data_IF_047115302081
#
_entry.id   IF_047115302081
#
_cell.length_a   1.000
_cell.length_b   1.000
_cell.length_c   1.000
_cell.angle_alpha   90.00
_cell.angle_beta   90.00
_cell.angle_gamma   90.00
#
_symmetry.space_group_name_H-M   'P 1'
#
loop_
_entity.id
_entity.type
_entity.pdbx_description
1 polymer ?
#
# COMPACT_ATOMS: atom_id res chain seq x y z
N UNK A 1 -42.57 1.75 74.65
CA UNK A 1 -43.59 2.18 73.61
C UNK A 1 -42.89 2.93 72.38
N UNK A 2 -42.95 2.62 70.94
CA UNK A 2 -42.42 2.43 69.81
C UNK A 2 -41.60 3.17 69.22
N UNK A 3 -40.40 2.74 69.37
CA UNK A 3 -38.81 3.07 68.40
C UNK A 3 -38.81 2.16 67.76
N UNK A 4 -39.32 1.83 66.27
CA UNK A 4 -39.12 1.32 65.27
C UNK A 4 -39.25 1.70 63.47
N UNK A 5 -38.47 1.53 63.22
CA UNK A 5 -38.86 1.70 61.62
C UNK A 5 -38.54 3.41 60.81
N UNK A 6 -37.27 3.85 60.81
CA UNK A 6 -37.56 4.73 59.54
C UNK A 6 -35.22 4.23 59.25
N UNK A 7 -34.70 3.60 60.12
CA UNK A 7 -33.30 3.28 59.55
C UNK A 7 -33.14 2.28 58.69
N UNK A 8 -34.37 1.33 58.07
CA UNK A 8 -34.67 0.20 57.16
C UNK A 8 -35.21 0.20 55.73
N UNK A 9 -35.28 2.00 55.78
CA UNK A 9 -36.27 2.15 54.79
C UNK A 9 -35.23 2.82 53.31
N UNK A 10 -34.07 3.66 54.32
CA UNK A 10 -33.16 4.01 53.10
C UNK A 10 -31.86 3.99 52.56
N UNK A 11 -31.92 2.77 53.29
CA UNK A 11 -31.08 1.42 52.67
C UNK A 11 -31.04 -0.15 51.90
N UNK A 12 -32.53 -0.13 51.56
CA UNK A 12 -33.08 -0.60 50.51
C UNK A 12 -33.26 0.09 48.80
N UNK A 13 -33.28 1.44 48.95
CA UNK A 13 -33.45 2.48 47.67
C UNK A 13 -32.03 2.89 47.48
N UNK A 14 -30.81 2.17 47.88
CA UNK A 14 -30.20 2.50 47.87
C UNK A 14 -29.20 1.25 46.93
N UNK A 15 -29.82 0.04 46.90
CA UNK A 15 -29.31 -0.94 46.10
C UNK A 15 -29.65 -0.97 44.54
N UNK A 16 -30.64 -0.42 44.50
CA UNK A 16 -31.43 -0.93 42.79
C UNK A 16 -30.73 -0.02 41.79
N UNK A 17 -30.08 1.41 42.22
CA UNK A 17 -29.76 1.88 41.01
C UNK A 17 -27.88 1.65 40.40
N UNK A 18 -27.61 1.02 41.30
CA UNK A 18 -25.94 0.58 41.34
C UNK A 18 -25.51 -0.57 39.86
N UNK A 19 -26.77 -1.20 39.63
CA UNK A 19 -26.93 -2.42 38.63
C UNK A 19 -27.12 -2.43 37.26
N UNK A 20 -27.46 -1.00 36.97
CA UNK A 20 -27.77 -1.26 35.21
C UNK A 20 -26.61 -0.20 34.43
N UNK A 21 -25.67 -0.13 35.07
CA UNK A 21 -25.04 1.57 34.80
C UNK A 21 -23.21 0.74 34.21
N UNK A 22 -23.25 -0.21 34.20
CA UNK A 22 -22.07 -0.95 34.06
C UNK A 22 -21.84 -2.58 32.73
N UNK A 23 -23.08 -2.28 31.84
CA UNK A 23 -22.56 -2.79 30.19
C UNK A 23 -21.64 -1.54 29.91
N UNK A 24 -20.43 -1.91 29.83
CA UNK A 24 -19.79 -0.98 29.16
C UNK A 24 -20.01 -1.94 28.36
N UNK A 25 -20.68 -0.75 26.77
CA UNK A 25 -19.98 -1.09 25.75
C UNK A 25 -19.11 -0.46 25.26
N UNK A 26 -18.12 -1.69 25.77
CA UNK A 26 -16.61 -2.03 24.75
C UNK A 26 -16.86 -2.37 23.06
N UNK A 27 -17.16 -1.12 22.88
CA UNK A 27 -17.67 -0.84 21.37
C UNK A 27 -15.41 -0.76 20.77
N UNK A 28 -15.35 -2.18 21.14
CA UNK A 28 -13.95 -2.32 20.50
C UNK A 28 -14.20 -1.71 19.01
N UNK A 29 -12.70 -0.54 18.66
CA UNK A 29 -12.83 -0.10 17.52
C UNK A 29 -12.93 -1.27 16.52
N UNK A 30 -13.96 -1.76 15.92
CA UNK A 30 -13.58 -3.06 14.80
C UNK A 30 -12.59 -2.54 14.21
N UNK A 31 -11.26 -3.07 14.42
CA UNK A 31 -10.11 -2.85 13.67
C UNK A 31 -10.71 -3.17 12.15
N UNK A 32 -11.39 -2.88 11.09
CA UNK A 32 -11.80 -2.67 9.97
C UNK A 32 -10.27 -2.38 9.56
N UNK A 33 -9.62 -3.65 9.42
CA UNK A 33 -8.17 -4.18 8.58
C UNK A 33 -8.72 -3.49 7.23
N UNK A 34 -8.58 -2.13 6.66
CA UNK A 34 -8.83 -1.74 5.18
C UNK A 34 -7.92 -2.50 5.05
N UNK A 35 -8.78 -3.19 3.46
CA UNK A 35 -8.12 -4.28 3.02
C UNK A 35 -7.39 -3.25 2.14
N UNK A 36 -5.94 -3.34 2.62
CA UNK A 36 -4.90 -2.26 1.53
C UNK A 36 -4.74 -2.73 -0.02
N UNK A 37 -5.70 -2.59 -0.80
CA UNK A 37 -5.40 -2.83 -2.23
C UNK A 37 -4.26 -3.54 -2.98
N UNK A 38 -4.43 -4.59 -2.84
CA UNK A 38 -3.00 -5.43 -3.83
C UNK A 38 -3.66 -6.39 -4.43
N UNK A 39 -2.89 -6.30 -5.22
CA UNK A 39 -2.84 -7.42 -6.45
C UNK A 39 -1.63 -8.79 -6.60
N UNK A 40 -1.97 -9.85 -6.78
CA UNK A 40 -0.49 -10.76 -6.60
C UNK A 40 -1.44 -11.75 -7.79
N UNK A 41 -0.03 -12.22 -8.61
CA UNK A 41 -0.29 -13.09 -9.52
C UNK A 41 1.22 -14.31 -9.08
N UNK A 42 0.53 -15.79 -9.42
CA UNK A 42 2.21 -16.54 -9.64
C UNK A 42 2.06 -16.66 -11.43
N UNK A 43 3.51 -16.66 -11.80
CA UNK A 43 4.09 -16.52 -13.25
C UNK A 43 4.60 -18.23 -13.13
N UNK A 44 3.81 -19.05 -14.32
CA UNK A 44 4.21 -20.03 -14.34
C UNK A 44 5.20 -20.55 -15.63
N UNK A 45 5.77 -21.00 -16.29
CA UNK A 45 6.95 -21.16 -16.99
C UNK A 45 6.00 -20.57 -18.24
N UNK A 46 4.87 -20.77 -18.81
CA UNK A 46 4.00 -20.42 -20.16
C UNK A 46 3.71 -18.70 -19.86
N UNK A 47 3.68 -18.50 -18.84
CA UNK A 47 3.45 -17.04 -18.24
C UNK A 47 4.64 -16.45 -18.61
N UNK A 48 6.05 -16.66 -18.12
CA UNK A 48 6.72 -15.78 -18.32
C UNK A 48 7.31 -16.08 -19.60
N UNK A 49 7.27 -17.11 -20.41
CA UNK A 49 7.92 -17.16 -21.69
C UNK A 49 7.05 -16.02 -22.88
N UNK A 50 5.93 -15.57 -22.35
CA UNK A 50 5.14 -14.71 -23.01
C UNK A 50 5.43 -13.36 -22.59
N UNK A 51 5.88 -13.10 -21.46
CA UNK A 51 5.57 -12.14 -20.65
C UNK A 51 4.14 -11.66 -19.99
N UNK A 52 4.16 -10.66 -18.88
CA UNK A 52 2.99 -10.42 -18.27
C UNK A 52 3.13 -9.03 -17.71
N UNK A 53 1.97 -8.35 -17.60
CA UNK A 53 1.58 -7.27 -17.07
C UNK A 53 0.95 -7.09 -15.87
N UNK A 54 1.31 -6.87 -14.51
CA UNK A 54 0.60 -6.49 -13.52
C UNK A 54 -0.01 -5.90 -13.14
N UNK A 55 -1.06 -5.29 -12.80
CA UNK A 55 -1.88 -3.71 -12.96
C UNK A 55 -2.52 -3.53 -11.11
N UNK A 56 -2.15 -2.02 -10.74
CA UNK A 56 -2.93 -2.05 -9.28
C UNK A 56 -2.86 -0.70 -10.02
N UNK A 57 -4.76 -0.65 -10.07
CA UNK A 57 -5.31 0.92 -10.55
C UNK A 57 -4.75 1.75 -11.53
N UNK A 58 -3.87 2.47 -11.41
CA UNK A 58 -3.18 3.19 -12.84
C UNK A 58 -1.65 2.89 -12.82
N UNK A 59 -1.25 1.90 -11.65
CA UNK A 59 0.10 1.56 -11.64
C UNK A 59 0.22 0.52 -12.53
N UNK A 60 1.20 -0.38 -13.63
CA UNK A 60 1.41 -1.16 -13.52
C UNK A 60 3.15 -1.95 -13.71
N UNK A 61 2.92 -3.27 -13.73
CA UNK A 61 4.58 -3.63 -13.78
C UNK A 61 4.39 -4.97 -14.41
N UNK A 62 5.23 -4.25 -15.98
CA UNK A 62 5.56 -5.38 -17.51
C UNK A 62 6.83 -6.36 -17.12
N UNK A 63 6.80 -6.77 -17.53
CA UNK A 63 7.42 -8.33 -17.04
C UNK A 63 8.22 -8.27 -18.50
N UNK A 64 8.99 -8.23 -19.35
CA UNK A 64 9.05 -8.82 -20.69
C UNK A 64 9.12 -10.16 -20.57
N UNK A 65 8.91 -11.26 -21.90
CA UNK A 65 9.72 -12.32 -22.38
C UNK A 65 10.68 -13.18 -21.59
N UNK A 66 10.87 -14.17 -21.15
CA UNK A 66 11.18 -14.39 -20.65
C UNK A 66 12.56 -13.83 -19.20
N UNK A 67 12.15 -12.82 -18.76
CA UNK A 67 12.82 -12.31 -17.78
C UNK A 67 13.20 -13.30 -16.57
N UNK A 68 12.51 -14.29 -16.44
CA UNK A 68 12.60 -15.55 -15.07
C UNK A 68 13.42 -16.62 -16.28
N UNK A 69 14.23 -17.86 -15.31
CA UNK A 69 14.15 -18.58 -15.52
C UNK A 69 13.21 -20.20 -14.72
N UNK A 70 12.31 -19.70 -14.21
CA UNK A 70 11.92 -19.92 -12.61
C UNK A 70 10.34 -19.42 -12.61
N UNK A 71 9.34 -20.31 -12.11
CA UNK A 71 8.19 -19.76 -11.36
C UNK A 71 8.09 -18.57 -10.28
N UNK A 72 8.19 -17.36 -10.41
CA UNK A 72 7.92 -16.29 -9.38
C UNK A 72 6.55 -16.10 -9.19
N UNK A 73 6.32 -15.52 -8.22
CA UNK A 73 5.45 -14.50 -7.35
C UNK A 73 5.41 -13.71 -7.80
N UNK A 74 4.58 -12.40 -7.84
CA UNK A 74 4.75 -10.68 -8.32
C UNK A 74 3.37 -10.64 -7.24
N UNK A 75 3.61 -9.05 -6.43
CA UNK A 75 2.48 -8.66 -6.03
C UNK A 75 3.07 -7.24 -6.20
N UNK A 76 2.08 -6.39 -6.41
CA UNK A 76 1.57 -5.23 -6.23
C UNK A 76 0.57 -4.68 -4.99
N UNK A 77 0.69 -3.71 -4.06
CA UNK A 77 0.42 -3.34 -2.72
C UNK A 77 0.68 -1.55 -2.84
N UNK A 78 -0.69 -0.82 -2.19
CA UNK A 78 -0.64 0.34 -1.88
C UNK A 78 -0.07 0.35 -0.80
N UNK A 79 0.75 1.07 -0.45
CA UNK A 79 1.67 1.45 1.01
C UNK A 79 0.25 2.43 1.47
N UNK A 80 -0.10 2.29 3.11
CA UNK A 80 -0.95 3.25 4.14
C UNK A 80 0.43 3.76 4.35
N UNK A 81 0.97 3.28 5.32
CA UNK A 81 1.90 4.25 6.02
C UNK A 81 3.69 4.35 4.99
N UNK A 82 3.94 5.43 4.29
CA UNK A 82 5.21 5.39 3.80
C UNK A 82 6.08 6.51 4.24
N UNK A 83 7.31 6.63 3.94
CA UNK A 83 8.06 7.70 4.48
C UNK A 83 7.35 9.34 3.59
N UNK A 84 7.23 10.00 4.01
CA UNK A 84 7.12 11.34 3.86
C UNK A 84 8.10 11.53 2.14
N UNK A 85 7.10 12.00 1.16
CA UNK A 85 8.00 12.47 -0.37
C UNK A 85 8.74 14.17 0.76
N UNK A 86 9.68 14.36 -0.03
CA UNK A 86 10.32 15.83 0.15
C UNK A 86 8.94 16.76 -0.48
N UNK A 87 9.61 17.85 0.36
CA UNK A 87 8.41 18.97 -0.22
C UNK A 87 8.69 19.29 -1.36
N UNK A 88 9.30 19.35 -2.05
CA UNK A 88 9.92 19.54 -3.38
C UNK A 88 8.87 18.46 -4.36
N UNK A 89 8.72 17.86 -3.78
CA UNK A 89 7.89 16.56 -4.90
C UNK A 89 6.66 16.37 -4.85
N UNK A 90 5.86 17.00 -5.93
CA UNK A 90 4.28 16.88 -5.90
C UNK A 90 3.67 15.41 -6.38
N UNK A 91 3.38 15.01 -5.01
CA UNK A 91 2.73 13.49 -5.41
C UNK A 91 1.38 13.49 -6.14
N UNK A 92 1.88 12.55 -7.44
CA UNK A 92 0.70 12.21 -8.32
C UNK A 92 0.19 11.19 -8.38
N UNK A 93 0.36 10.22 -7.66
CA UNK A 93 0.28 8.73 -7.20
C UNK A 93 0.58 8.13 -5.62
N UNK A 94 0.10 7.18 -5.25
CA UNK A 94 -0.26 6.56 -4.04
C UNK A 94 0.92 6.05 -4.07
N UNK A 95 2.24 5.95 -3.06
CA UNK A 95 3.16 4.86 -3.23
C UNK A 95 2.73 3.93 -2.94
N UNK A 96 3.21 3.09 -3.88
CA UNK A 96 3.06 1.11 -4.22
C UNK A 96 4.47 0.60 -4.31
N UNK A 97 4.28 -0.52 -3.31
CA UNK A 97 5.12 -1.27 -2.96
C UNK A 97 4.88 -2.65 -3.86
N UNK A 98 6.25 -2.97 -4.80
CA UNK A 98 6.21 -4.02 -5.84
C UNK A 98 7.24 -5.27 -5.39
N UNK A 99 6.82 -6.39 -5.57
CA UNK A 99 7.71 -7.57 -4.79
C UNK A 99 7.88 -8.19 -5.76
N UNK A 100 8.99 -8.85 -6.14
CA UNK A 100 9.10 -10.29 -6.93
C UNK A 100 9.48 -11.26 -6.28
N UNK A 101 9.15 -11.95 -6.15
CA UNK A 101 9.82 -13.32 -5.49
C UNK A 101 10.24 -14.56 -6.12
N UNK A 102 11.75 -14.55 -6.20
CA UNK A 102 12.32 -15.77 -6.89
C UNK A 102 13.27 -16.01 -5.99
N UNK A 103 13.94 -17.31 -5.89
CA UNK A 103 14.48 -18.00 -5.25
C UNK A 103 16.15 -17.24 -5.04
N UNK A 104 17.10 -16.61 -5.79
CA UNK A 104 17.59 -15.78 -5.68
C UNK A 104 17.45 -14.13 -5.26
N UNK A 105 18.31 -14.25 -4.07
CA UNK A 105 18.22 -12.43 -3.98
C UNK A 105 19.16 -11.96 -4.59
N UNK A 106 18.41 -11.00 -5.30
CA UNK A 106 19.60 -10.04 -6.34
C UNK A 106 18.99 -9.06 -7.09
N UNK A 107 19.73 -8.10 -7.93
CA UNK A 107 18.67 -7.47 -8.97
C UNK A 107 19.01 -8.77 -10.10
N UNK A 108 18.11 -8.10 -10.79
CA UNK A 108 16.97 -8.80 -11.91
C UNK A 108 18.12 -8.48 -13.10
N UNK A 109 18.26 -9.81 -14.09
CA UNK A 109 19.27 -9.77 -15.09
C UNK A 109 18.69 -9.22 -16.34
N UNK A 110 17.60 -8.76 -16.24
CA UNK A 110 16.48 -7.97 -17.00
C UNK A 110 15.67 -7.01 -16.24
N UNK A 111 15.61 -5.66 -16.50
CA UNK A 111 14.93 -4.64 -15.99
C UNK A 111 13.27 -4.87 -16.37
N UNK A 112 12.19 -4.84 -15.32
CA UNK A 112 10.62 -4.82 -15.58
C UNK A 112 10.74 -3.18 -15.96
N UNK A 113 9.12 -3.44 -16.24
CA UNK A 113 8.53 -1.93 -17.06
C UNK A 113 7.78 -1.47 -16.00
N UNK A 114 8.40 -0.50 -15.31
CA UNK A 114 7.31 0.89 -14.14
C UNK A 114 6.49 1.29 -15.13
N UNK A 115 4.90 1.19 -15.01
CA UNK A 115 4.15 2.54 -16.02
C UNK A 115 3.16 2.76 -15.51
N UNK A 116 2.57 4.67 -15.42
CA UNK A 116 1.55 4.61 -14.09
C UNK A 116 0.47 5.83 -15.27
N UNK A 117 -0.26 5.78 -15.33
CA UNK A 117 -0.90 6.39 -16.14
C UNK A 117 -2.35 7.77 -15.33
N UNK A 118 -2.10 8.62 -15.60
CA UNK A 118 -2.48 9.98 -15.00
C UNK A 118 -3.15 10.34 -15.91
N UNK A 119 -4.38 11.60 -15.75
CA UNK A 119 -4.92 12.20 -16.14
C UNK A 119 -4.37 13.72 -16.71
N UNK A 120 -3.60 13.92 -17.71
CA UNK A 120 -3.34 14.94 -17.96
C UNK A 120 -3.88 16.25 -17.99
N UNK A 121 -3.29 16.53 -16.80
CA UNK A 121 -3.70 17.90 -16.18
C UNK A 121 -2.30 18.47 -15.95
N UNK A 122 -2.03 19.49 -16.42
CA UNK A 122 -1.01 20.52 -15.83
C UNK A 122 0.41 20.16 -16.13
N UNK A 123 0.25 19.64 -17.53
CA UNK A 123 1.54 18.72 -17.58
C UNK A 123 2.59 19.94 -18.03
N UNK A 124 2.63 20.60 -16.75
CA UNK A 124 3.63 22.13 -17.05
C UNK A 124 5.00 21.58 -16.16
N UNK A 125 4.72 20.30 -15.31
CA UNK A 125 5.98 19.78 -14.61
C UNK A 125 6.50 18.23 -14.93
N UNK A 126 7.53 18.31 -15.20
CA UNK A 126 8.08 16.61 -15.26
C UNK A 126 7.87 15.76 -14.46
N UNK A 127 7.34 14.50 -14.82
CA UNK A 127 6.87 13.84 -14.29
C UNK A 127 7.79 12.36 -13.93
N UNK A 128 8.16 11.98 -12.95
CA UNK A 128 8.96 10.62 -13.14
C UNK A 128 8.43 9.66 -11.43
N UNK A 129 8.99 8.27 -11.75
CA UNK A 129 8.91 7.54 -10.80
C UNK A 129 10.29 7.61 -10.23
N UNK A 130 10.23 7.59 -8.72
CA UNK A 130 10.57 7.89 -7.48
C UNK A 130 10.76 6.63 -6.56
N UNK A 131 11.67 6.00 -6.57
CA UNK A 131 11.71 5.01 -5.05
C UNK A 131 12.37 5.18 -3.63
N UNK A 132 11.97 4.55 -2.55
CA UNK A 132 12.63 4.97 -1.33
C UNK A 132 13.54 3.83 -1.47
N UNK A 133 15.36 4.46 -1.10
CA UNK A 133 16.39 3.98 -0.79
C UNK A 133 16.08 3.77 0.61
N UNK A 134 16.18 2.96 1.67
CA UNK A 134 16.33 2.57 2.94
C UNK A 134 17.65 2.71 3.38
N UNK A 135 18.36 2.79 2.32
CA UNK A 135 19.51 2.72 3.45
C UNK A 135 19.94 4.62 3.65
N UNK A 136 19.88 5.25 2.74
CA UNK A 136 19.93 7.07 2.95
C UNK A 136 18.40 7.05 3.37
N UNK A 137 17.65 6.58 3.36
CA UNK A 137 16.58 6.80 4.19
C UNK A 137 15.66 8.32 3.04
N UNK A 138 16.00 8.30 1.80
CA UNK A 138 15.63 9.54 0.86
C UNK A 138 14.86 8.70 -0.24
N UNK A 139 14.18 9.61 -1.00
CA UNK A 139 13.22 9.28 -2.01
C UNK A 139 14.19 9.48 -3.19
N UNK A 140 14.75 8.81 -3.94
CA UNK A 140 15.52 9.17 -5.42
C UNK A 140 14.90 8.88 -6.82
N UNK A 141 15.28 9.80 -7.64
CA UNK A 141 14.78 9.59 -8.97
C UNK A 141 15.13 8.47 -10.02
N UNK A 142 13.77 7.99 -10.07
CA UNK A 142 14.39 6.55 -11.69
C UNK A 142 14.33 7.35 -12.68
N UNK A 143 15.37 7.15 -13.74
CA UNK A 143 15.02 7.55 -14.72
C UNK A 143 13.89 7.11 -15.99
N UNK A 144 13.10 8.21 -16.06
CA UNK A 144 11.61 8.10 -16.86
C UNK A 144 11.44 8.77 -18.13
N UNK A 145 10.39 8.15 -18.54
CA UNK A 145 10.33 8.56 -19.92
C UNK A 145 8.82 9.41 -19.86
N UNK A 146 8.31 10.30 -20.11
CA UNK A 146 6.92 10.77 -20.26
C UNK A 146 6.08 10.76 -21.55
N UNK A 147 4.95 10.07 -21.64
CA UNK A 147 4.32 10.48 -22.82
C UNK A 147 3.37 11.11 -22.19
N UNK A 148 3.44 12.82 -22.95
CA UNK A 148 2.54 13.78 -22.47
C UNK A 148 1.11 13.63 -23.13
N UNK A 149 1.27 12.91 -24.67
CA UNK A 149 -0.34 12.54 -25.39
C UNK A 149 -1.34 12.05 -24.55
N UNK A 150 -0.14 10.55 -24.15
CA UNK A 150 -1.00 9.82 -23.33
C UNK A 150 -1.01 9.91 -21.40
N UNK A 151 -0.29 10.81 -21.22
CA UNK A 151 -0.80 11.14 -20.14
C UNK A 151 0.63 9.70 -19.15
N UNK A 152 1.33 8.80 -19.62
CA UNK A 152 1.88 7.78 -19.20
C UNK A 152 3.22 8.23 -19.32
N UNK A 153 3.92 7.69 -17.45
CA UNK A 153 5.34 8.12 -17.46
C UNK A 153 6.11 6.22 -17.22
N UNK A 154 6.85 6.27 -17.69
CA UNK A 154 7.42 4.82 -17.98
C UNK A 154 8.83 5.18 -17.78
N UNK A 155 9.36 3.51 -16.98
CA UNK A 155 10.75 3.77 -16.19
C UNK A 155 11.24 2.21 -16.31
N UNK A 156 12.37 1.89 -16.45
CA UNK A 156 13.10 0.85 -16.76
C UNK A 156 13.38 0.34 -15.34
N UNK A 157 13.26 -0.97 -14.55
CA UNK A 157 13.96 -1.09 -13.18
C UNK A 157 14.04 -2.41 -12.91
N UNK A 158 15.48 -2.66 -12.52
CA UNK A 158 15.95 -3.95 -11.80
C UNK A 158 16.08 -4.52 -10.69
N UNK A 159 15.59 -3.51 -9.97
CA UNK A 159 15.12 -4.17 -8.49
C UNK A 159 14.12 -4.87 -8.34
N UNK A 160 13.78 -5.92 -7.42
CA UNK A 160 12.60 -7.00 -7.42
C UNK A 160 11.85 -6.23 -6.49
N UNK A 161 12.49 -5.85 -5.70
CA UNK A 161 11.63 -5.11 -4.49
C UNK A 161 11.72 -3.37 -4.67
N UNK A 162 11.11 -3.02 -4.50
CA UNK A 162 10.77 -1.35 -3.93
C UNK A 162 9.47 -0.63 -3.62
N UNK A 163 9.85 0.13 -2.45
CA UNK A 163 8.28 1.19 -2.49
C UNK A 163 8.64 2.48 -3.74
N UNK A 164 7.43 2.38 -4.81
CA UNK A 164 7.78 3.38 -5.87
C UNK A 164 7.02 4.92 -5.96
N UNK A 165 6.58 5.69 -5.99
CA UNK A 165 5.46 6.57 -6.40
C UNK A 165 6.15 7.23 -7.62
N UNK A 166 5.10 8.51 -8.26
CA UNK A 166 5.46 9.27 -9.28
C UNK A 166 5.03 10.73 -8.83
N UNK A 167 6.05 11.56 -8.78
CA UNK A 167 5.94 13.02 -8.64
C UNK A 167 6.29 13.62 -9.66
#
# INVERSE_FOLDING_TARGET
MVRANWRNKLLKQLWLVALVGLIGYIVLPGSGLAKTKQTTVRLDAATIERGYTITLGKTALGIPPATFSEPVTVWLRRKKNSAALPAELNEVSKVTSYTIKQSNSGVLNQAVWLSYKFTPVDLTYERSFYYFDNTTATWEKIPSWLNQTTGVVTAAWAFPHSDIVVA
#
